data_IF_895663581130
#
_entry.id   IF_895663581130
#
_cell.length_a   1.000
_cell.length_b   1.000
_cell.length_c   1.000
_cell.angle_alpha   90.00
_cell.angle_beta   90.00
_cell.angle_gamma   90.00
#
_symmetry.space_group_name_H-M   'P 1'
#
loop_
_entity.id
_entity.type
_entity.pdbx_description
1 polymer ?
#
# COMPACT_ATOMS: atom_id res chain seq x y z
N UNK A 1 14.88 -14.78 7.56
CA UNK A 1 14.07 -14.26 8.93
C UNK A 1 14.87 -13.60 10.10
N UNK A 2 15.66 -14.09 10.55
CA UNK A 2 16.66 -14.00 11.64
C UNK A 2 17.73 -12.59 11.44
N UNK A 3 18.28 -12.56 10.50
CA UNK A 3 18.90 -10.82 9.93
C UNK A 3 17.65 -10.08 9.70
N UNK A 4 16.64 -10.42 9.17
CA UNK A 4 15.95 -9.16 8.73
C UNK A 4 15.23 -8.59 10.51
N UNK A 5 15.15 -9.64 11.86
CA UNK A 5 14.69 -9.20 12.89
C UNK A 5 15.79 -8.34 13.13
N UNK A 6 16.85 -8.33 13.33
CA UNK A 6 18.17 -7.80 13.90
C UNK A 6 17.86 -5.97 13.12
N UNK A 7 17.96 -6.14 11.71
CA UNK A 7 17.50 -4.84 10.79
C UNK A 7 16.71 -4.26 11.71
N UNK A 8 15.44 -5.03 11.78
CA UNK A 8 14.34 -4.10 12.22
C UNK A 8 14.63 -3.52 13.88
N UNK A 9 15.50 -4.38 14.64
CA UNK A 9 15.63 -4.06 15.79
C UNK A 9 16.27 -3.06 15.75
N UNK A 10 17.58 -2.83 14.92
CA UNK A 10 17.86 -1.95 14.93
C UNK A 10 17.46 -0.53 14.25
N UNK A 11 16.78 -0.51 13.48
CA UNK A 11 15.82 0.86 13.25
C UNK A 11 15.69 1.13 13.93
N UNK A 12 14.80 0.29 14.91
CA UNK A 12 13.88 0.98 15.99
C UNK A 12 15.03 1.45 16.85
N UNK A 13 15.95 1.10 17.46
CA UNK A 13 16.81 1.21 18.27
C UNK A 13 17.14 3.21 17.72
N UNK A 14 17.13 3.47 16.63
CA UNK A 14 17.60 3.85 16.18
C UNK A 14 16.66 5.31 16.01
N UNK A 15 15.31 4.66 15.85
CA UNK A 15 14.11 5.55 15.67
C UNK A 15 14.03 6.61 17.27
N UNK A 16 14.44 5.40 18.49
CA UNK A 16 14.06 5.68 20.15
C UNK A 16 15.28 7.11 19.89
N UNK A 17 16.13 6.56 19.53
CA UNK A 17 17.37 8.09 19.20
C UNK A 17 17.43 9.36 18.83
N UNK A 18 16.58 9.23 17.69
CA UNK A 18 16.13 10.18 17.11
C UNK A 18 14.67 10.92 18.09
N UNK A 19 13.98 10.27 18.96
CA UNK A 19 13.09 10.72 19.66
C UNK A 19 11.75 10.19 19.78
N UNK A 20 11.51 9.21 18.58
CA UNK A 20 10.33 9.05 18.11
C UNK A 20 9.94 7.88 18.75
N UNK A 21 8.21 7.54 19.50
CA UNK A 21 7.67 6.79 20.06
C UNK A 21 7.65 5.17 19.02
N UNK A 22 8.24 4.18 19.50
CA UNK A 22 8.47 3.43 18.74
C UNK A 22 6.81 2.37 19.26
N UNK A 23 6.09 1.41 18.11
CA UNK A 23 4.96 0.74 18.81
C UNK A 23 5.04 -0.60 17.83
N UNK A 24 4.81 -1.57 17.92
CA UNK A 24 4.70 -3.11 17.13
C UNK A 24 3.81 -3.78 17.24
N UNK A 25 3.65 -4.72 15.80
CA UNK A 25 2.71 -5.54 16.30
C UNK A 25 2.60 -6.66 17.08
N UNK A 26 1.62 -7.40 17.54
CA UNK A 26 1.87 -8.10 18.17
C UNK A 26 2.05 -9.58 17.15
N UNK A 27 2.90 -10.51 17.91
CA UNK A 27 3.23 -11.83 17.57
C UNK A 27 2.49 -12.51 17.50
N UNK A 28 2.00 -13.06 16.04
CA UNK A 28 1.08 -13.97 15.33
C UNK A 28 1.69 -15.11 14.34
N UNK A 29 1.62 -16.18 14.88
CA UNK A 29 1.87 -17.49 13.81
C UNK A 29 1.06 -17.17 12.60
N UNK A 30 1.35 -16.82 11.18
CA UNK A 30 0.97 -16.69 10.15
C UNK A 30 0.80 -17.77 9.50
N UNK A 31 1.34 -19.22 9.68
CA UNK A 31 1.17 -20.52 9.41
C UNK A 31 -0.55 -21.12 9.34
N UNK A 32 -0.87 -20.28 10.66
CA UNK A 32 -2.29 -20.89 10.51
C UNK A 32 -3.25 -21.05 9.37
N UNK A 33 -3.71 -22.01 9.35
CA UNK A 33 -5.08 -21.90 7.73
C UNK A 33 -6.05 -21.57 8.63
N UNK A 34 -6.88 -20.66 7.91
CA UNK A 34 -8.01 -20.17 8.15
C UNK A 34 -9.21 -20.15 7.07
N UNK A 35 -10.26 -20.24 7.38
CA UNK A 35 -11.77 -20.65 5.98
C UNK A 35 -12.42 -19.82 6.65
N UNK A 36 -12.77 -18.65 5.31
CA UNK A 36 -13.75 -18.35 5.24
C UNK A 36 -15.07 -18.70 4.30
N UNK A 37 -16.35 -18.94 4.21
CA UNK A 37 -17.18 -19.04 3.35
C UNK A 37 -17.08 -19.08 1.74
N UNK A 38 -16.08 -18.16 1.56
CA UNK A 38 -15.66 -18.40 -0.05
C UNK A 38 -14.38 -18.49 -0.45
N UNK A 39 -13.58 -18.74 0.50
CA UNK A 39 -12.25 -18.86 0.53
C UNK A 39 -11.13 -19.76 1.59
N UNK A 40 -9.62 -20.26 1.77
CA UNK A 40 -8.98 -21.12 2.11
C UNK A 40 -7.51 -20.28 2.22
N UNK A 41 -7.12 -20.18 2.85
CA UNK A 41 -5.82 -19.68 2.83
C UNK A 41 -4.88 -19.80 4.17
N UNK A 42 -3.51 -19.86 4.26
CA UNK A 42 -3.12 -19.52 5.30
C UNK A 42 -2.59 -17.60 5.24
N UNK A 43 -1.73 -17.83 6.57
CA UNK A 43 -1.11 -15.78 6.34
C UNK A 43 -0.40 -15.52 5.82
N UNK A 44 0.36 -14.32 5.36
CA UNK A 44 1.45 -13.59 5.17
C UNK A 44 2.08 -13.35 6.22
N UNK A 45 2.04 -11.98 6.84
CA UNK A 45 3.13 -11.55 7.68
C UNK A 45 2.32 -10.24 8.52
N UNK A 46 3.19 -9.47 9.21
CA UNK A 46 3.12 -8.19 9.87
C UNK A 46 3.86 -7.04 9.72
N UNK A 47 4.89 -7.04 8.65
CA UNK A 47 6.26 -6.56 8.49
C UNK A 47 5.71 -5.20 7.85
N UNK A 48 4.93 -4.98 7.17
CA UNK A 48 4.78 -3.94 6.25
C UNK A 48 3.18 -2.90 6.93
N UNK A 49 3.35 -2.69 8.50
CA UNK A 49 2.31 -1.54 8.43
C UNK A 49 1.50 -0.17 7.35
N UNK A 50 2.38 -0.22 6.14
CA UNK A 50 1.86 0.69 5.40
C UNK A 50 0.97 0.45 4.43
N UNK A 51 0.50 -1.00 4.31
CA UNK A 51 -0.29 -1.99 3.34
C UNK A 51 -1.30 -1.53 4.00
N UNK A 52 -2.05 -1.73 5.44
CA UNK A 52 -2.81 -1.97 5.68
C UNK A 52 -3.35 -0.67 6.79
N UNK A 53 -2.36 0.12 7.10
CA UNK A 53 -2.64 1.28 7.96
C UNK A 53 -2.50 2.50 7.35
N UNK A 54 -3.40 3.23 7.07
CA UNK A 54 -2.99 5.10 6.60
C UNK A 54 -4.02 5.61 8.02
N UNK A 55 -3.34 6.83 7.98
CA UNK A 55 -3.42 7.65 9.17
C UNK A 55 -4.03 9.01 8.71
N UNK A 56 -4.85 9.49 8.81
CA UNK A 56 -5.62 10.71 8.07
C UNK A 56 -6.34 11.52 9.43
N UNK A 57 -5.82 12.48 9.48
CA UNK A 57 -5.85 13.42 10.88
C UNK A 57 -5.64 12.74 11.50
N UNK A 58 -6.84 12.92 12.90
CA UNK A 58 -6.67 12.17 14.17
C UNK A 58 -7.25 10.84 13.85
N UNK A 59 -7.64 9.98 12.44
CA UNK A 59 -8.09 8.76 12.26
C UNK A 59 -7.06 8.06 11.80
N UNK A 60 -7.17 6.60 12.28
CA UNK A 60 -6.75 5.50 11.92
C UNK A 60 -7.55 4.70 10.67
N UNK A 61 -7.60 4.32 10.02
CA UNK A 61 -8.08 3.31 8.64
C UNK A 61 -7.51 2.73 8.30
N UNK A 62 -8.20 0.95 8.79
CA UNK A 62 -7.99 -0.35 8.68
C UNK A 62 -8.24 -0.67 7.04
N UNK A 63 -7.04 -0.57 6.06
CA UNK A 63 -7.51 -1.20 4.80
C UNK A 63 -8.05 -2.28 4.77
N UNK A 64 -8.89 -3.09 3.28
CA UNK A 64 -9.43 -4.17 3.50
C UNK A 64 -8.50 -5.49 2.84
N UNK A 65 -7.28 -4.69 2.43
CA UNK A 65 -6.53 -5.49 1.68
C UNK A 65 -7.43 -6.27 0.23
N UNK A 66 -6.51 -6.95 -1.03
CA UNK A 66 -6.90 -7.67 -1.77
C UNK A 66 -6.31 -8.90 -2.09
N UNK A 67 -5.75 -9.76 -0.99
CA UNK A 67 -4.99 -10.59 -1.01
C UNK A 67 -5.63 -12.25 -0.28
N UNK A 68 -5.93 -13.04 -0.40
CA UNK A 68 -6.35 -13.82 0.04
C UNK A 68 -5.92 -13.75 1.25
N UNK A 69 -4.37 -14.09 1.69
CA UNK A 69 -3.13 -14.39 2.35
C UNK A 69 -3.31 -13.31 3.69
N UNK A 70 -3.43 -12.06 2.89
CA UNK A 70 -3.51 -10.76 4.19
C UNK A 70 -5.08 -10.76 4.77
N UNK A 71 -6.27 -11.33 4.76
CA UNK A 71 -7.29 -11.04 5.11
C UNK A 71 -7.40 -10.80 6.91
N UNK A 72 -6.54 -11.76 7.65
CA UNK A 72 -6.88 -11.38 8.97
C UNK A 72 -5.59 -10.46 9.15
N UNK A 73 -5.05 -9.55 8.47
CA UNK A 73 -3.17 -8.97 9.03
C UNK A 73 -3.80 -7.85 9.85
N UNK A 74 -4.91 -7.29 10.17
CA UNK A 74 -5.46 -6.21 10.88
C UNK A 74 -5.39 -7.29 12.64
N UNK A 75 -5.43 -8.33 12.72
CA UNK A 75 -5.35 -9.07 13.91
C UNK A 75 -4.12 -8.55 14.80
N UNK A 76 -2.88 -8.37 14.34
CA UNK A 76 -1.78 -7.78 14.70
C UNK A 76 -1.29 -6.57 15.16
N UNK A 77 -2.52 -5.54 14.90
CA UNK A 77 -2.41 -4.28 15.34
C UNK A 77 -3.86 -4.07 15.73
N UNK A 78 -4.15 -4.79 16.30
CA UNK A 78 -5.69 -4.39 17.07
C UNK A 78 -5.28 -3.83 18.67
N UNK A 79 -4.06 -4.38 19.44
CA UNK A 79 -3.76 -4.33 20.33
C UNK A 79 -3.84 -2.34 20.54
N UNK A 80 -2.37 -1.93 19.79
CA UNK A 80 -2.36 -0.81 19.32
C UNK A 80 -3.54 0.39 19.05
N UNK A 81 -5.22 -0.40 18.49
CA UNK A 81 -5.60 0.44 17.66
C UNK A 81 -6.59 0.59 18.86
N UNK A 82 -6.80 0.03 19.44
CA UNK A 82 -7.41 -0.32 20.87
C UNK A 82 -6.58 0.35 21.64
N UNK A 83 -5.71 0.87 22.01
CA UNK A 83 -4.86 1.69 22.74
C UNK A 83 -5.32 3.29 22.16
N UNK A 84 -5.03 3.91 21.29
CA UNK A 84 -5.34 4.67 20.52
C UNK A 84 -6.86 5.21 20.48
N UNK A 85 -7.92 4.11 20.16
CA UNK A 85 -9.03 4.75 20.05
C UNK A 85 -9.63 4.77 21.85
N UNK A 86 -8.78 4.46 22.48
CA UNK A 86 -9.46 4.84 24.19
C UNK A 86 -8.94 5.75 24.52
N UNK A 87 -7.87 6.43 23.81
CA UNK A 87 -6.72 8.09 23.80
C UNK A 87 -7.82 8.84 23.44
N UNK A 88 -8.63 8.46 22.31
CA UNK A 88 -9.40 9.58 21.52
C UNK A 88 -9.01 9.73 19.98
N UNK A 89 -8.41 8.54 19.22
CA UNK A 89 -8.20 8.26 18.10
C UNK A 89 -9.73 8.14 17.32
N UNK A 90 -9.84 8.86 16.27
CA UNK A 90 -10.99 7.67 15.55
C UNK A 90 -10.30 6.78 15.01
N UNK A 91 -11.35 5.32 14.49
CA UNK A 91 -10.69 4.28 14.33
C UNK A 91 -11.85 3.94 12.95
N UNK A 92 -11.89 3.87 12.01
CA UNK A 92 -12.44 3.01 10.90
C UNK A 92 -11.75 2.04 10.24
N UNK A 93 -12.67 0.94 9.74
CA UNK A 93 -12.18 0.03 9.18
C UNK A 93 -13.46 0.05 7.49
N UNK A 94 -12.17 0.16 6.59
CA UNK A 94 -12.90 -0.21 5.56
C UNK A 94 -13.83 -1.43 5.32
N UNK A 95 -14.63 -1.60 4.23
CA UNK A 95 -15.40 -2.96 3.79
C UNK A 95 -14.75 -3.79 3.29
N UNK A 96 -14.53 -4.99 4.35
CA UNK A 96 -13.86 -6.43 3.95
C UNK A 96 -14.70 -7.00 3.26
N UNK A 97 -13.58 -6.79 1.92
CA UNK A 97 -14.36 -8.09 0.43
C UNK A 97 -14.11 -9.31 1.11
N UNK A 98 -15.22 -10.01 0.52
CA UNK A 98 -15.61 -11.55 0.87
C UNK A 98 -14.20 -12.40 0.16
N UNK A 99 -13.41 -11.52 -0.81
CA UNK A 99 -12.52 -12.43 -1.77
C UNK A 99 -12.93 -13.60 -2.18
N UNK A 100 -14.24 -13.61 -2.92
CA UNK A 100 -15.01 -14.29 -3.23
C UNK A 100 -13.93 -14.35 -4.69
N UNK A 101 -13.96 -15.34 -6.05
CA UNK A 101 -13.73 -15.59 -7.07
C UNK A 101 -14.15 -14.71 -7.78
N UNK A 102 -14.78 -13.91 -7.69
CA UNK A 102 -15.49 -12.80 -8.78
C UNK A 102 -14.44 -11.13 -8.91
N UNK A 103 -13.63 -11.66 -7.30
CA UNK A 103 -12.71 -10.17 -7.35
C UNK A 103 -11.73 -10.45 -8.27
N UNK A 104 -11.69 -11.68 -8.70
CA UNK A 104 -10.35 -12.03 -9.35
C UNK A 104 -10.34 -12.56 -10.88
N UNK A 105 -9.85 -11.63 -12.04
CA UNK A 105 -9.52 -12.51 -13.24
C UNK A 105 -8.85 -13.25 -13.19
N UNK A 106 -9.59 -14.97 -12.80
CA UNK A 106 -8.86 -15.77 -13.57
C UNK A 106 -8.10 -16.47 -14.66
N UNK A 107 -8.75 -15.82 -15.72
CA UNK A 107 -7.71 -16.22 -16.88
C UNK A 107 -7.10 -14.84 -17.20
N UNK A 108 -6.03 -13.89 -15.72
CA UNK A 108 -5.52 -12.90 -16.04
C UNK A 108 -4.36 -13.08 -16.72
N UNK A 109 -4.38 -12.99 -18.09
CA UNK A 109 -3.05 -13.74 -19.01
C UNK A 109 -1.46 -13.05 -18.94
N UNK A 110 -1.37 -13.37 -17.50
CA UNK A 110 0.59 -12.82 -17.47
C UNK A 110 1.14 -14.23 -17.60
N UNK A 111 2.39 -14.42 -18.62
CA UNK A 111 3.14 -15.38 -18.72
C UNK A 111 4.44 -14.63 -18.06
N UNK A 112 4.77 -13.08 -18.04
CA UNK A 112 5.97 -12.82 -18.25
C UNK A 112 5.08 -11.29 -17.08
N UNK A 113 6.63 -10.46 -17.12
CA UNK A 113 6.23 -9.03 -16.16
C UNK A 113 6.45 -8.30 -17.41
N UNK A 114 6.96 -8.54 -19.06
CA UNK A 114 6.37 -7.58 -20.14
C UNK A 114 4.84 -7.52 -20.56
N UNK A 115 3.90 -8.98 -19.97
CA UNK A 115 2.53 -9.16 -20.25
C UNK A 115 1.91 -8.27 -19.17
N UNK A 116 2.41 -8.30 -18.12
CA UNK A 116 1.44 -7.51 -17.19
C UNK A 116 1.62 -5.99 -17.24
N UNK A 117 2.72 -5.17 -18.00
CA UNK A 117 3.04 -3.66 -18.06
C UNK A 117 2.02 -3.65 -19.60
N UNK A 118 2.06 -4.80 -20.12
CA UNK A 118 0.83 -4.24 -21.65
C UNK A 118 -0.62 -4.18 -20.78
N UNK A 119 -1.06 -5.20 -20.11
CA UNK A 119 -2.29 -5.24 -19.40
C UNK A 119 -2.21 -3.98 -18.54
N UNK A 120 -1.67 -3.77 -17.71
CA UNK A 120 -1.93 -2.58 -17.15
C UNK A 120 -1.80 -1.35 -17.92
N UNK A 121 -1.24 -1.23 -18.91
CA UNK A 121 -1.41 0.21 -19.75
C UNK A 121 -3.01 0.14 -20.78
N UNK A 122 -3.04 -0.98 -20.73
CA UNK A 122 -4.95 -1.35 -21.25
C UNK A 122 -5.81 -1.42 -20.16
N UNK A 123 -5.35 -1.15 -18.74
CA UNK A 123 -6.30 -1.14 -17.56
C UNK A 123 -6.82 -2.37 -17.03
N UNK A 124 -6.09 -3.30 -17.62
CA UNK A 124 -6.44 -4.31 -17.33
C UNK A 124 -5.52 -5.15 -15.84
N UNK A 125 -6.42 -5.30 -14.69
CA UNK A 125 -5.57 -5.79 -13.71
C UNK A 125 -6.10 -7.20 -13.38
N UNK A 126 -5.18 -8.10 -12.49
CA UNK A 126 -6.12 -8.87 -11.75
C UNK A 126 -6.91 -9.06 -10.56
N UNK A 127 -7.21 -7.79 -10.69
CA UNK A 127 -8.76 -7.39 -9.76
C UNK A 127 -10.06 -6.53 -10.47
N UNK A 128 -11.04 -7.10 -9.93
CA UNK A 128 -11.89 -6.90 -10.84
C UNK A 128 -12.53 -5.27 -9.93
N UNK A 129 -13.66 -5.08 -10.73
CA UNK A 129 -14.82 -4.09 -9.67
C UNK A 129 -15.98 -4.82 -9.15
N UNK A 130 -15.78 -5.83 -9.10
CA UNK A 130 -16.81 -6.70 -8.23
C UNK A 130 -17.39 -6.18 -6.80
N UNK A 131 -16.30 -5.72 -5.62
CA UNK A 131 -16.16 -4.78 -4.92
C UNK A 131 -15.21 -3.79 -4.56
N UNK A 132 -15.11 -3.07 -3.46
CA UNK A 132 -13.97 -2.54 -2.88
C UNK A 132 -13.26 -3.21 -2.52
N UNK A 133 -11.72 -3.25 -2.72
CA UNK A 133 -10.31 -3.32 -2.01
C UNK A 133 -8.97 -2.66 -2.97
N UNK A 134 -8.63 -2.53 -1.27
CA UNK A 134 -7.34 -1.41 -1.62
C UNK A 134 -6.38 -2.25 -0.71
N UNK A 135 -4.68 -2.23 -0.97
CA UNK A 135 -3.93 -1.50 0.11
C UNK A 135 -3.77 -0.20 0.25
N UNK A 136 -3.37 0.33 1.69
CA UNK A 136 -3.09 1.56 2.06
C UNK A 136 -1.63 2.35 1.15
N UNK A 137 -0.99 1.38 1.05
CA UNK A 137 0.35 1.91 0.89
C UNK A 137 -0.04 2.10 -0.99
N UNK A 138 -1.14 1.85 -1.59
CA UNK A 138 -1.65 2.72 -2.63
C UNK A 138 -1.62 4.33 -2.79
N UNK A 139 -1.73 4.57 -1.53
CA UNK A 139 -2.02 6.06 -0.73
C UNK A 139 -0.91 6.78 -0.50
N UNK A 140 -0.82 7.80 -0.95
CA UNK A 140 0.36 8.85 -0.62
C UNK A 140 -0.36 10.28 -0.31
N UNK A 141 -0.09 10.73 1.26
CA UNK A 141 -0.59 11.98 1.55
C UNK A 141 0.17 13.28 1.53
N UNK A 142 -0.64 14.39 1.08
CA UNK A 142 -0.38 15.76 1.13
C UNK A 142 -1.27 16.71 1.53
N UNK A 143 -0.65 16.53 2.86
CA UNK A 143 -2.06 17.23 3.71
C UNK A 143 -3.49 17.35 3.30
N UNK A 144 -4.52 18.35 2.52
CA UNK A 144 -5.32 17.57 2.26
C UNK A 144 -5.55 17.22 0.69
N UNK A 145 -4.80 16.98 -0.10
CA UNK A 145 -4.61 16.00 -1.01
C UNK A 145 -3.84 15.18 -1.08
N UNK A 146 -4.62 13.89 -1.02
CA UNK A 146 -4.59 12.11 -1.35
C UNK A 146 -3.94 11.98 -2.63
N UNK A 147 -2.95 11.01 -2.95
CA UNK A 147 -2.49 10.86 -4.20
C UNK A 147 -2.90 9.28 -4.35
N UNK A 148 -3.55 8.46 -5.14
CA UNK A 148 -3.78 7.34 -4.95
C UNK A 148 -3.58 6.60 -6.48
N UNK A 149 -2.81 5.31 -6.90
CA UNK A 149 -3.02 4.90 -8.16
C UNK A 149 -3.79 3.49 -8.54
N UNK A 150 -4.64 3.27 -9.65
CA UNK A 150 -5.20 1.95 -9.77
C UNK A 150 -3.94 0.87 -9.70
N UNK A 151 -4.38 -0.05 -8.97
CA UNK A 151 -2.76 -1.10 -8.86
C UNK A 151 -3.57 -2.11 -9.13
N UNK A 152 -2.65 -3.35 -9.09
CA UNK A 152 -2.94 -4.90 -8.82
C UNK A 152 -3.54 -5.27 -7.92
N UNK A 153 -4.23 -4.38 -6.37
CA UNK A 153 -4.74 -4.36 -5.43
C UNK A 153 -5.55 -3.81 -4.54
N UNK A 154 -5.49 -2.30 -5.30
CA UNK A 154 -6.21 -0.84 -5.50
C UNK A 154 -7.26 -1.24 -6.61
N UNK A 155 -8.24 -1.53 -6.68
CA UNK A 155 -9.04 -0.49 -7.38
C UNK A 155 -10.12 0.78 -7.47
N UNK A 156 -10.86 0.55 -8.39
CA UNK A 156 -11.18 2.09 -8.48
C UNK A 156 -12.77 2.07 -7.26
N UNK A 157 -13.28 1.07 -7.19
CA UNK A 157 -14.37 1.37 -6.15
C UNK A 157 -13.47 1.26 -4.62
N UNK A 158 -12.20 0.89 -4.40
CA UNK A 158 -11.51 0.90 -3.06
C UNK A 158 -11.29 2.53 -2.93
N UNK A 159 -10.88 3.21 -4.39
CA UNK A 159 -10.46 5.02 -4.11
C UNK A 159 -11.74 5.53 -4.20
N UNK A 160 -12.99 5.50 -4.85
CA UNK A 160 -13.87 5.90 -4.12
C UNK A 160 -14.49 5.65 -3.17
N UNK A 161 -14.45 4.55 -2.50
CA UNK A 161 -14.66 4.49 -1.13
C UNK A 161 -14.43 6.06 -0.18
N UNK A 162 -12.30 5.71 -0.45
CA UNK A 162 -11.26 6.52 0.41
C UNK A 162 -11.96 7.97 0.04
N UNK A 163 -12.12 8.19 -1.03
CA UNK A 163 -12.74 9.58 -1.23
C UNK A 163 -13.94 10.14 -1.09
N UNK A 164 -15.06 9.03 -1.01
CA UNK A 164 -16.72 9.39 -0.62
C UNK A 164 -16.50 9.68 0.97
N UNK A 165 -15.56 8.81 1.83
CA UNK A 165 -15.36 8.78 3.46
C UNK A 165 -14.56 9.62 4.06
N UNK A 166 -13.52 10.91 3.27
CA UNK A 166 -12.69 11.49 3.55
C UNK A 166 -13.05 12.73 2.85
N UNK A 167 -14.58 12.84 2.17
CA UNK A 167 -14.96 14.65 1.76
C UNK A 167 -15.60 14.87 3.10
N UNK A 168 -15.75 16.55 2.86
CA UNK A 168 -15.35 17.39 2.21
C UNK A 168 -13.68 17.84 2.37
N UNK A 169 -13.30 17.42 3.42
CA UNK A 169 -12.01 17.82 3.87
C UNK A 169 -10.62 16.89 3.39
N UNK A 170 -10.73 16.23 2.81
CA UNK A 170 -9.61 15.78 1.76
C UNK A 170 -9.99 15.34 0.47
N UNK A 171 -9.11 15.47 -0.31
CA UNK A 171 -9.25 15.64 -2.06
C UNK A 171 -8.18 14.49 -2.17
N UNK A 172 -9.40 12.82 -2.94
CA UNK A 172 -8.48 11.95 -3.21
C UNK A 172 -8.18 11.86 -5.28
N UNK A 173 -7.14 12.02 -5.39
CA UNK A 173 -7.04 12.38 -6.73
C UNK A 173 -6.33 11.28 -7.26
N UNK A 174 -6.49 10.11 -8.86
CA UNK A 174 -5.85 9.00 -9.44
C UNK A 174 -4.95 10.00 -9.87
N UNK A 175 -3.64 9.08 -9.83
CA UNK A 175 -2.18 9.36 -10.82
C UNK A 175 -2.37 7.78 -11.43
N UNK A 176 -1.54 7.83 -12.50
CA UNK A 176 -0.73 6.91 -13.06
C UNK A 176 0.79 7.39 -13.44
N UNK A 177 1.15 5.90 -13.53
CA UNK A 177 2.47 5.96 -14.09
C UNK A 177 3.02 4.48 -15.31
N UNK A 178 3.75 4.75 -16.23
CA UNK A 178 4.02 3.87 -16.97
C UNK A 178 5.04 2.81 -15.89
N UNK A 179 4.09 2.19 -14.67
CA UNK A 179 4.61 1.10 -13.94
C UNK A 179 4.30 -0.18 -14.40
N UNK A 180 5.68 -0.99 -14.96
CA UNK A 180 5.06 -2.41 -15.32
C UNK A 180 4.84 -3.26 -13.90
N UNK A 181 4.37 -3.20 -13.12
CA UNK A 181 3.86 -3.74 -12.09
C UNK A 181 2.95 -2.99 -10.38
N UNK A 182 1.38 -2.13 -11.04
CA UNK A 182 1.65 -1.29 -10.24
C UNK A 182 0.80 -1.73 -8.65
N UNK A 183 1.62 -2.00 -7.47
CA UNK A 183 1.33 -2.46 -6.27
C UNK A 183 2.28 -1.76 -5.35
N UNK A 184 1.31 -0.80 -4.81
CA UNK A 184 2.17 0.39 -3.76
C UNK A 184 2.77 1.39 -4.63
N UNK A 185 2.85 2.55 -3.84
CA UNK A 185 2.87 3.61 -4.80
C UNK A 185 4.50 4.82 -4.45
N UNK A 186 4.87 4.16 -3.08
CA UNK A 186 5.96 4.96 -2.35
C UNK A 186 7.34 4.28 -2.81
N UNK A 187 7.33 3.64 -3.56
CA UNK A 187 8.71 3.32 -4.87
C UNK A 187 8.26 3.59 -5.81
N UNK A 188 7.70 4.68 -6.10
CA UNK A 188 7.40 4.89 -7.19
C UNK A 188 7.19 6.44 -7.34
N UNK A 189 6.69 6.89 -6.50
CA UNK A 189 5.96 8.52 -6.09
C UNK A 189 6.05 8.80 -4.54
N UNK A 190 7.06 9.03 -4.27
CA UNK A 190 7.57 9.21 -2.89
C UNK A 190 7.42 10.40 -2.36
N UNK A 191 6.45 11.24 -1.66
CA UNK A 191 6.52 13.03 -1.39
C UNK A 191 7.26 12.99 0.07
N UNK A 192 8.50 13.77 -0.25
CA UNK A 192 9.27 13.61 1.07
C UNK A 192 9.19 15.40 1.67
N UNK A 193 8.50 16.47 1.30
CA UNK A 193 8.39 17.36 1.46
C UNK A 193 7.28 18.29 0.94
N UNK A 194 6.73 19.32 1.06
CA UNK A 194 6.12 20.36 0.99
C UNK A 194 6.65 20.83 -0.79
N UNK A 195 5.53 20.22 -1.39
CA UNK A 195 5.99 20.70 -3.21
C UNK A 195 7.14 20.07 -3.38
N UNK A 196 7.47 18.98 -2.92
CA UNK A 196 9.18 17.88 -3.20
C UNK A 196 8.49 16.38 -3.21
N UNK A 197 8.75 15.61 -4.40
CA UNK A 197 8.57 14.40 -4.91
C UNK A 197 9.58 13.95 -5.40
N UNK A 198 10.16 12.65 -4.59
CA UNK A 198 10.67 11.92 -5.31
C UNK A 198 10.11 10.83 -6.18
N UNK A 199 10.04 10.98 -7.95
CA UNK A 199 9.86 10.72 -8.88
C UNK A 199 10.61 9.34 -9.73
N UNK A 200 10.09 8.50 -9.77
CA UNK A 200 10.73 7.51 -10.01
C UNK A 200 11.24 7.29 -11.61
N UNK A 201 12.78 6.94 -11.99
CA UNK A 201 12.84 7.46 -13.63
C UNK A 201 11.95 6.33 -14.58
N UNK A 202 11.79 4.95 -13.79
CA UNK A 202 11.56 4.18 -14.71
C UNK A 202 9.88 3.70 -14.74
N UNK A 203 8.91 4.76 -13.80
CA UNK A 203 8.00 4.79 -14.11
C UNK A 203 7.39 5.95 -14.05
N UNK A 204 7.37 7.14 -15.13
CA UNK A 204 7.18 8.20 -14.94
C UNK A 204 5.94 8.80 -15.13
N UNK A 205 5.76 9.51 -14.06
CA UNK A 205 3.81 10.36 -13.82
C UNK A 205 3.09 10.45 -15.45
N UNK A 206 2.36 10.02 -15.68
CA UNK A 206 1.12 10.16 -16.83
C UNK A 206 0.90 12.21 -16.70
N UNK A 207 0.65 12.35 -14.94
CA UNK A 207 0.26 13.48 -14.52
C UNK A 207 0.97 14.50 -13.92
N UNK A 208 2.29 14.16 -14.45
CA UNK A 208 3.38 14.78 -13.90
C UNK A 208 3.32 16.21 -14.31
N UNK A 209 2.52 17.40 -15.08
CA UNK A 209 2.56 18.50 -15.12
C UNK A 209 1.37 18.96 -14.49
N UNK A 210 0.95 18.09 -13.59
CA UNK A 210 -0.05 18.90 -12.47
C UNK A 210 0.76 19.49 -11.47
N UNK A 211 1.74 18.50 -10.96
CA UNK A 211 2.66 19.09 -9.84
C UNK A 211 3.98 20.09 -10.31
N UNK A 212 4.01 20.26 -11.48
CA UNK A 212 5.07 21.00 -12.42
C UNK A 212 3.94 22.56 -12.13
N UNK A 213 3.03 22.42 -13.00
CA UNK A 213 1.91 23.78 -12.65
C UNK A 213 1.47 23.88 -11.02
N UNK A 214 1.89 23.46 -10.26
CA UNK A 214 1.61 23.25 -8.92
C UNK A 214 2.98 23.95 -7.83
N UNK A 215 4.16 24.48 -9.23
CA UNK A 215 5.64 24.48 -8.71
C UNK A 215 6.10 23.47 -7.90
N UNK A 216 5.74 22.12 -8.06
CA UNK A 216 6.67 21.20 -7.23
C UNK A 216 7.95 20.84 -7.95
N UNK A 217 9.08 20.53 -7.06
CA UNK A 217 10.01 20.29 -6.88
C UNK A 217 10.32 18.31 -7.55
N UNK A 218 10.36 17.87 -8.44
CA UNK A 218 10.42 16.48 -9.06
C UNK A 218 11.68 16.04 -9.29
N UNK A 219 12.39 14.93 -8.44
CA UNK A 219 13.48 14.99 -7.90
C UNK A 219 13.53 13.08 -8.54
N UNK A 220 14.08 12.73 -9.68
CA UNK A 220 14.36 11.62 -9.90
C UNK A 220 15.36 11.29 -9.38
N UNK A 221 15.89 10.01 -8.31
CA UNK A 221 16.67 9.69 -7.63
C UNK A 221 17.48 8.57 -8.81
N UNK A 222 18.92 8.55 -8.21
CA UNK A 222 19.86 7.84 -8.81
C UNK A 222 19.78 6.06 -8.89
N UNK A 223 19.63 5.22 -9.94
CA UNK A 223 19.56 3.81 -9.91
C UNK A 223 19.87 3.03 -8.66
N UNK A 224 19.36 1.84 -8.11
CA UNK A 224 19.92 1.73 -6.97
C UNK A 224 20.88 0.70 -7.08
N UNK A 225 21.80 0.64 -6.15
CA UNK A 225 23.46 -0.44 -6.40
C UNK A 225 22.66 -2.02 -5.56
N UNK A 226 21.89 -1.90 -4.87
CA UNK A 226 21.80 -3.64 -4.80
C UNK A 226 21.69 -4.62 -5.37
N UNK A 227 22.98 -5.15 -4.91
CA UNK A 227 22.95 -6.84 -5.80
C UNK A 227 21.95 -7.76 -6.29
N UNK A 228 22.10 -7.65 -7.35
CA UNK A 228 21.04 -8.17 -9.01
C UNK A 228 20.84 -9.93 -8.10
N UNK A 229 21.82 -10.45 -7.31
CA UNK A 229 22.10 -11.73 -6.74
C UNK A 229 21.06 -11.50 -5.46
N UNK A 230 20.63 -10.28 -4.51
CA UNK A 230 19.89 -10.55 -3.66
C UNK A 230 18.84 -10.48 -3.94
N UNK A 231 17.95 -11.45 -2.65
CA UNK A 231 16.81 -11.83 -3.15
C UNK A 231 15.71 -10.68 -2.69
N UNK A 232 14.68 -10.61 -4.07
CA UNK A 232 13.86 -9.96 -3.53
C UNK A 232 12.29 -10.29 -3.61
N UNK A 233 11.85 -11.33 -2.77
CA UNK A 233 10.33 -12.06 -3.40
C UNK A 233 9.46 -11.41 -2.98
N UNK A 234 9.24 -10.07 -2.87
CA UNK A 234 8.55 -8.99 -3.25
C UNK A 234 9.19 -7.81 -3.44
N UNK A 235 8.29 -6.36 -4.27
CA UNK A 235 8.74 -5.34 -4.84
C UNK A 235 10.01 -5.69 -5.92
N UNK A 236 10.48 -4.56 -6.54
CA UNK A 236 12.28 -4.06 -6.78
C UNK A 236 13.03 -3.75 -6.64
N UNK A 237 14.20 -3.69 -7.31
CA UNK A 237 15.61 -3.04 -6.40
C UNK A 237 15.14 -1.33 -6.06
N UNK A 238 14.47 -0.99 -6.20
CA UNK A 238 13.65 0.67 -5.93
C UNK A 238 13.27 0.85 -4.68
N UNK A 239 13.09 -0.44 -3.69
CA UNK A 239 12.89 -0.68 -2.51
C UNK A 239 14.37 -0.95 -1.72
#
# INVERSE_FOLDING_TARGET
LKKAVAEVEEMCNILKMEGVTVRRPDPIDWSLKYKTPDFESTGLYSAMPRDILMVVGNEIIEAPMAWRSRFFEYRAYRSLIKDYFHRGAKWTTAPKPTMADELYDKDYPIHSVEDRHKLASQGKFVTTEFEPCFDAADFIRAGRDIFAQRSQVTNYLGIEWMRRHLAPDYRVHIISFKDPNPMHIDATFNIIGPGLVLSNPDRPCHQIDLFKKAGWTIVTPPSPVIPDDHPLWMSSKWL
#
